data_IF_802004251068
#
_entry.id   IF_802004251068
#
_cell.length_a   1.000
_cell.length_b   1.000
_cell.length_c   1.000
_cell.angle_alpha   90.00
_cell.angle_beta   90.00
_cell.angle_gamma   90.00
#
_symmetry.space_group_name_H-M   'P 1'
#
loop_
_entity.id
_entity.type
_entity.pdbx_description
1 polymer ?
#
# COMPACT_ATOMS: atom_id res chain seq x y z
N UNK A 1 -10.87 -5.76 -13.07
CA UNK A 1 -9.52 -6.42 -12.89
C UNK A 1 -8.82 -6.64 -14.11
N UNK A 2 -9.09 -7.57 -14.74
CA UNK A 2 -8.66 -7.58 -16.55
C UNK A 2 -7.89 -6.31 -17.21
N UNK A 3 -8.85 -5.71 -17.42
CA UNK A 3 -9.36 -4.21 -18.24
C UNK A 3 -7.76 -3.47 -17.33
N UNK A 4 -8.21 -3.35 -15.78
CA UNK A 4 -6.90 -2.40 -15.40
C UNK A 4 -5.65 -2.95 -15.03
N UNK A 5 -5.54 -4.44 -15.09
CA UNK A 5 -3.97 -4.84 -15.18
C UNK A 5 -3.51 -4.77 -16.62
N UNK A 6 -4.22 -4.92 -17.67
CA UNK A 6 -4.00 -4.62 -19.62
C UNK A 6 -3.59 -3.16 -19.55
N UNK A 7 -4.24 -2.06 -19.09
CA UNK A 7 -4.15 -0.65 -18.94
C UNK A 7 -2.84 0.16 -18.06
N UNK A 8 -2.17 -1.27 -17.59
CA UNK A 8 -0.90 -1.06 -16.65
C UNK A 8 0.22 -1.66 -17.35
N UNK A 9 -0.05 -2.43 -18.34
CA UNK A 9 1.28 -3.08 -19.01
C UNK A 9 1.34 -4.07 -17.65
N UNK A 10 0.55 -4.73 -16.91
CA UNK A 10 1.01 -5.91 -15.84
C UNK A 10 0.76 -7.26 -16.59
N UNK A 11 2.70 -7.89 -16.87
CA UNK A 11 2.18 -9.17 -17.71
C UNK A 11 1.22 -10.52 -16.15
N UNK A 12 0.65 -10.73 -16.79
CA UNK A 12 -0.38 -11.65 -16.31
C UNK A 12 -1.03 -12.78 -17.13
N UNK A 13 -1.22 -14.15 -16.78
CA UNK A 13 -1.73 -15.03 -17.18
C UNK A 13 -3.26 -15.72 -16.62
N UNK A 14 -4.22 -16.03 -17.47
CA UNK A 14 -5.29 -16.92 -16.82
C UNK A 14 -5.32 -18.46 -16.79
N UNK A 15 -5.13 -19.19 -15.44
CA UNK A 15 -5.14 -20.21 -15.37
C UNK A 15 -6.19 -20.81 -14.40
N UNK A 16 -6.66 -21.87 -14.60
CA UNK A 16 -7.76 -22.07 -13.79
C UNK A 16 -8.94 -21.21 -13.07
N UNK A 17 -9.10 -19.63 -13.95
CA UNK A 17 -9.81 -18.58 -13.55
C UNK A 17 -9.53 -18.25 -12.55
N UNK A 18 -7.88 -18.25 -12.49
CA UNK A 18 -6.85 -17.22 -11.76
C UNK A 18 -6.01 -16.59 -12.39
N UNK A 19 -5.90 -15.34 -11.63
CA UNK A 19 -4.41 -14.48 -12.38
C UNK A 19 -3.50 -14.67 -11.84
N UNK A 20 -2.28 -14.94 -12.63
CA UNK A 20 -1.35 -15.06 -12.45
C UNK A 20 -0.04 -14.16 -12.69
N UNK A 21 0.37 -13.50 -12.28
CA UNK A 21 1.36 -12.37 -12.06
C UNK A 21 2.71 -13.16 -12.97
N UNK A 22 2.91 -12.26 -14.26
CA UNK A 22 4.76 -13.07 -14.52
C UNK A 22 5.62 -12.55 -14.49
N UNK A 23 5.71 -10.96 -13.55
CA UNK A 23 7.24 -10.44 -13.74
C UNK A 23 6.63 -9.45 -12.65
N UNK A 24 7.65 -9.02 -11.72
CA UNK A 24 7.39 -7.91 -10.10
C UNK A 24 7.37 -6.70 -11.26
N UNK A 25 6.69 -5.39 -10.80
CA UNK A 25 6.07 -4.37 -11.44
C UNK A 25 6.39 -3.78 -10.19
N UNK A 26 6.97 -2.38 -10.23
CA UNK A 26 6.56 -1.21 -8.82
C UNK A 26 5.96 -0.37 -9.45
N UNK A 27 4.82 -0.48 -8.56
CA UNK A 27 2.96 0.85 -8.86
C UNK A 27 3.54 1.40 -7.82
N UNK A 28 3.94 1.25 -6.86
CA UNK A 28 4.38 2.79 -5.62
C UNK A 28 5.60 2.93 -4.89
N UNK A 29 5.98 3.88 -5.21
CA UNK A 29 7.32 3.87 -3.94
C UNK A 29 7.47 4.54 -3.01
N UNK A 30 8.05 4.43 -2.33
CA UNK A 30 8.08 5.32 -0.87
C UNK A 30 7.98 6.82 -1.10
N UNK A 31 7.52 7.85 -0.56
CA UNK A 31 7.51 8.99 -0.25
C UNK A 31 6.71 9.49 -1.73
N UNK A 32 6.16 8.50 -2.54
CA UNK A 32 6.14 9.54 -3.56
C UNK A 32 4.13 9.18 -3.45
N UNK A 33 3.57 10.14 -4.15
CA UNK A 33 2.33 10.35 -4.47
C UNK A 33 1.74 8.67 -5.16
N UNK A 34 1.00 8.36 -4.86
CA UNK A 34 0.00 6.88 -5.48
C UNK A 34 -0.87 7.36 -6.39
N UNK A 35 -0.98 7.17 -7.71
CA UNK A 35 -2.08 7.31 -8.50
C UNK A 35 -3.18 6.64 -8.38
N UNK A 36 -4.74 7.21 -8.67
CA UNK A 36 -5.80 6.42 -8.22
C UNK A 36 -5.89 5.01 -8.48
N UNK A 37 -5.40 5.08 -9.78
CA UNK A 37 -5.46 3.42 -10.69
C UNK A 37 -4.39 2.36 -10.10
N UNK A 38 -3.33 3.27 -9.56
CA UNK A 38 -2.29 2.08 -8.76
C UNK A 38 -2.90 1.59 -7.88
N UNK A 39 -3.15 3.25 -7.01
CA UNK A 39 -3.78 2.35 -5.23
C UNK A 39 -4.93 1.40 -5.25
N UNK A 40 -6.15 1.31 -6.29
CA UNK A 40 -7.02 0.39 -6.84
C UNK A 40 -6.94 -0.90 -7.00
N UNK A 41 -5.87 -1.18 -8.05
CA UNK A 41 -4.79 -2.28 -8.16
C UNK A 41 -4.20 -2.81 -7.43
N UNK A 42 -3.19 -2.07 -6.33
CA UNK A 42 -3.04 -2.81 -5.03
C UNK A 42 -3.81 -3.03 -4.03
N UNK A 43 -4.83 -2.86 -4.05
CA UNK A 43 -6.20 -2.92 -3.52
C UNK A 43 -6.34 -4.00 -3.52
N UNK A 44 -7.00 -4.13 -5.36
CA UNK A 44 -7.44 -6.00 -5.76
C UNK A 44 -6.81 -6.69 -5.47
N UNK A 45 -4.92 -6.69 -5.36
CA UNK A 45 -4.13 -7.47 -5.47
C UNK A 45 -4.03 -7.43 -4.05
N UNK A 46 -5.10 -6.84 -2.86
CA UNK A 46 -4.97 -7.22 -1.53
C UNK A 46 -3.23 -6.85 -0.89
N UNK A 47 -2.40 -5.88 -1.61
CA UNK A 47 -1.81 -5.32 -1.29
C UNK A 47 -1.61 -4.32 -0.09
N UNK A 48 -0.92 -4.11 1.04
CA UNK A 48 -1.08 -3.44 2.21
C UNK A 48 -0.25 -2.36 1.29
N UNK A 49 -0.79 -0.85 1.68
CA UNK A 49 -0.37 0.16 0.80
C UNK A 49 0.18 1.11 1.55
N UNK A 50 -0.37 1.27 3.03
CA UNK A 50 -0.16 1.50 3.81
C UNK A 50 -0.20 1.15 5.36
N UNK A 51 0.58 1.29 6.50
CA UNK A 51 0.80 0.80 7.75
C UNK A 51 -0.25 2.31 8.65
N UNK A 52 -1.01 2.25 9.44
CA UNK A 52 -1.68 3.10 10.30
C UNK A 52 -1.33 2.03 11.53
N UNK A 53 -0.79 3.29 12.95
CA UNK A 53 -0.09 2.80 13.57
C UNK A 53 -0.19 3.93 14.79
N UNK A 54 -0.33 3.66 16.12
CA UNK A 54 -0.82 5.02 16.74
C UNK A 54 0.53 5.29 17.40
N UNK A 55 0.85 5.98 17.25
CA UNK A 55 2.19 6.75 17.83
C UNK A 55 1.82 7.75 18.72
N UNK A 56 2.67 7.40 20.41
CA UNK A 56 1.81 8.64 21.33
C UNK A 56 2.98 9.30 21.51
N UNK A 57 2.79 10.09 21.37
CA UNK A 57 3.35 11.85 21.25
C UNK A 57 3.75 11.84 23.03
N UNK A 58 3.26 11.86 23.80
CA UNK A 58 3.58 12.38 25.34
C UNK A 58 2.65 11.27 26.37
N UNK A 59 2.86 12.03 27.86
CA UNK A 59 2.05 11.34 28.61
C UNK A 59 2.56 12.09 29.75
N UNK A 60 1.16 12.01 30.65
CA UNK A 60 1.61 13.01 32.19
C UNK A 60 1.97 11.38 33.35
N UNK A 61 2.52 12.14 33.73
CA UNK A 61 3.55 11.32 35.09
C UNK A 61 3.41 12.31 36.66
N UNK A 62 3.06 11.81 37.69
CA UNK A 62 3.02 12.85 38.46
C UNK A 62 3.05 14.54 38.87
N UNK A 63 2.27 14.93 38.02
CA UNK A 63 2.09 16.17 37.08
C UNK A 63 2.97 16.58 36.18
N UNK A 64 3.70 16.01 35.50
CA UNK A 64 4.69 16.52 34.60
C UNK A 64 4.40 15.65 33.56
N UNK A 65 4.45 16.88 32.66
CA UNK A 65 4.12 16.50 30.92
C UNK A 65 5.39 15.89 30.48
N UNK A 66 5.63 14.71 30.02
CA UNK A 66 6.55 13.85 29.45
C UNK A 66 6.72 14.25 27.80
N UNK A 67 7.14 15.08 27.55
CA UNK A 67 6.98 14.62 25.57
C UNK A 67 7.57 13.25 25.20
N UNK A 68 7.41 12.60 24.04
CA UNK A 68 7.99 11.77 23.49
C UNK A 68 8.41 12.20 22.09
N UNK A 69 8.02 13.56 21.59
CA UNK A 69 9.06 13.89 20.18
C UNK A 69 10.06 14.50 20.77
N UNK A 70 10.71 13.85 19.92
CA UNK A 70 12.57 14.40 20.53
C UNK A 70 12.46 15.96 19.13
#
# INVERSE_FOLDING_TARGET
>A
MQKDLQKRKLNFDIVDQKIILKENKVLAEKDKLISLENSKILRMLNMKIAFFDITVLGYWYLDKFVSLMN
#
